data_IF_741584185173
#
_entry.id   IF_741584185173
#
_cell.length_a   1.000
_cell.length_b   1.000
_cell.length_c   1.000
_cell.angle_alpha   90.00
_cell.angle_beta   90.00
_cell.angle_gamma   90.00
#
_symmetry.space_group_name_H-M   'P 1'
#
loop_
_entity.id
_entity.type
_entity.pdbx_description
1 polymer ?
#
# COMPACT_ATOMS: atom_id res chain seq x y z
N UNK A 1 -22.11 26.47 4.26
CA UNK A 1 -20.66 25.42 3.90
C UNK A 1 -19.80 26.37 3.85
N UNK A 2 -19.84 27.91 3.04
CA UNK A 2 -18.13 28.78 2.89
C UNK A 2 -17.86 29.02 4.44
N UNK A 3 -18.62 29.57 5.24
CA UNK A 3 -17.87 30.15 5.91
C UNK A 3 -17.34 29.08 7.32
N UNK A 4 -18.50 27.52 7.15
CA UNK A 4 -17.45 26.21 7.72
C UNK A 4 -16.07 26.29 7.59
N UNK A 5 -15.97 26.24 5.62
CA UNK A 5 -14.46 25.96 5.55
C UNK A 5 -14.02 26.85 6.21
N UNK A 6 -14.06 28.35 6.01
CA UNK A 6 -12.90 29.19 6.53
C UNK A 6 -12.89 29.06 7.84
N UNK A 7 -13.40 28.86 8.37
CA UNK A 7 -13.11 28.56 10.02
C UNK A 7 -12.20 27.80 10.28
N UNK A 8 -12.53 26.64 9.69
CA UNK A 8 -12.22 24.85 9.46
C UNK A 8 -10.64 25.02 9.36
N UNK A 9 -10.66 26.17 8.23
CA UNK A 9 -9.12 26.06 7.46
C UNK A 9 -8.14 27.33 8.33
N UNK A 10 -8.70 28.15 9.06
CA UNK A 10 -8.28 28.90 10.07
C UNK A 10 -8.39 28.43 11.37
N UNK A 11 -8.70 27.35 11.90
CA UNK A 11 -8.37 26.91 12.68
C UNK A 11 -7.15 25.52 12.41
N UNK A 12 -7.37 24.93 11.56
CA UNK A 12 -6.06 24.08 10.98
C UNK A 12 -4.94 25.03 10.63
N UNK A 13 -4.70 25.91 10.37
CA UNK A 13 -3.60 26.94 9.72
C UNK A 13 -3.13 27.68 11.22
N UNK A 14 -4.04 27.86 12.57
CA UNK A 14 -3.52 28.33 13.57
C UNK A 14 -3.15 27.16 15.08
N UNK A 15 -3.40 25.77 14.19
CA UNK A 15 -2.70 24.63 15.05
C UNK A 15 -3.87 24.46 16.11
N UNK A 16 -5.09 24.53 15.49
CA UNK A 16 -5.95 24.02 16.79
C UNK A 16 -6.42 22.43 16.58
N UNK A 17 -5.78 21.67 17.86
CA UNK A 17 -5.49 20.47 18.00
C UNK A 17 -7.35 19.69 17.35
N UNK A 18 -8.33 19.93 17.77
CA UNK A 18 -9.41 19.88 17.84
C UNK A 18 -10.47 21.09 17.13
N UNK A 19 -11.38 20.34 16.22
CA UNK A 19 -12.20 21.05 15.61
C UNK A 19 -13.27 20.49 15.48
N UNK A 20 -14.60 20.38 15.11
CA UNK A 20 -15.82 20.16 15.35
C UNK A 20 -16.84 20.68 13.98
N UNK A 21 -17.64 19.49 13.38
CA UNK A 21 -17.94 19.81 12.21
C UNK A 21 -19.43 19.34 12.64
N UNK A 22 -20.67 20.16 13.12
CA UNK A 22 -21.94 19.61 13.04
C UNK A 22 -22.81 19.96 11.72
N UNK A 23 -23.68 18.60 11.35
CA UNK A 23 -24.48 19.29 10.86
C UNK A 23 -25.27 17.86 10.44
N UNK A 24 -26.27 17.62 9.87
CA UNK A 24 -27.35 16.29 9.00
C UNK A 24 -26.86 15.78 8.10
N UNK A 25 -27.31 14.43 7.87
CA UNK A 25 -27.33 14.12 6.65
C UNK A 25 -27.98 14.98 5.77
N UNK A 26 -27.08 14.50 4.61
CA UNK A 26 -27.06 15.64 3.25
C UNK A 26 -26.41 16.95 3.11
N UNK A 27 -25.88 17.32 4.43
CA UNK A 27 -25.96 18.75 4.83
C UNK A 27 -24.14 19.35 3.70
N UNK A 28 -23.86 18.40 3.37
CA UNK A 28 -22.50 18.57 2.33
C UNK A 28 -21.07 18.53 3.25
N UNK A 29 -21.61 17.43 4.53
CA UNK A 29 -20.01 17.52 5.35
C UNK A 29 -18.87 16.90 4.67
N UNK A 30 -18.72 15.98 3.82
CA UNK A 30 -17.97 15.39 3.34
C UNK A 30 -17.37 16.34 2.35
N UNK A 31 -18.30 17.23 1.39
CA UNK A 31 -17.62 18.37 0.22
C UNK A 31 -17.00 19.28 1.00
N UNK A 32 -17.35 19.97 2.50
CA UNK A 32 -16.57 20.85 3.50
C UNK A 32 -15.38 19.75 3.58
N UNK A 33 -15.16 18.96 4.24
CA UNK A 33 -13.88 18.45 4.38
C UNK A 33 -12.66 18.32 3.13
N UNK A 34 -13.45 17.81 2.02
CA UNK A 34 -12.70 17.65 0.63
C UNK A 34 -11.78 19.26 0.57
N UNK A 35 -13.24 20.71 0.72
CA UNK A 35 -12.82 21.86 0.25
C UNK A 35 -11.28 22.70 1.77
N UNK A 36 -11.47 21.92 2.97
CA UNK A 36 -10.81 21.88 4.13
C UNK A 36 -9.14 21.84 3.70
N UNK A 37 -9.21 20.18 3.37
CA UNK A 37 -8.21 19.46 2.20
C UNK A 37 -7.50 20.25 1.28
N UNK A 38 -7.98 20.69 0.69
CA UNK A 38 -7.90 21.14 -0.54
C UNK A 38 -7.29 22.65 -0.20
N UNK A 39 -7.98 23.54 0.54
CA UNK A 39 -7.27 24.67 1.28
C UNK A 39 -6.25 24.81 1.95
N UNK A 40 -5.85 23.75 3.14
CA UNK A 40 -4.99 23.62 3.66
C UNK A 40 -3.60 22.56 3.07
N UNK A 41 -3.56 22.02 1.63
CA UNK A 41 -2.79 21.00 0.91
C UNK A 41 -1.61 20.20 2.07
N UNK A 42 -2.23 19.57 2.68
CA UNK A 42 -1.76 18.97 3.62
C UNK A 42 -2.04 17.41 3.61
N UNK A 43 -0.85 16.20 3.55
CA UNK A 43 -1.53 15.48 3.69
C UNK A 43 -2.69 14.92 5.00
N UNK A 44 -3.52 14.43 4.35
CA UNK A 44 -5.08 14.42 5.26
C UNK A 44 -5.07 12.22 5.56
N UNK A 45 -5.52 12.27 6.60
CA UNK A 45 -6.02 10.77 7.54
C UNK A 45 -7.64 10.93 7.71
N UNK A 46 -8.62 10.49 6.72
CA UNK A 46 -10.02 10.07 7.09
C UNK A 46 -10.19 8.59 7.60
N UNK A 47 -10.65 8.81 8.96
CA UNK A 47 -11.00 7.75 9.99
C UNK A 47 -12.59 7.00 9.73
N UNK A 48 -12.85 6.50 8.99
CA UNK A 48 -14.42 5.80 9.20
C UNK A 48 -14.26 4.87 10.12
N UNK A 49 -15.92 5.06 10.62
CA UNK A 49 -16.00 3.64 11.82
C UNK A 49 -16.11 2.26 11.06
N UNK A 50 -16.50 1.59 9.69
CA UNK A 50 -16.48 0.60 9.05
C UNK A 50 -15.97 0.66 7.69
N UNK A 51 -15.50 -0.35 6.90
CA UNK A 51 -15.26 -0.59 5.75
C UNK A 51 -15.98 -0.18 4.65
N UNK A 52 -17.76 0.01 4.75
CA UNK A 52 -18.68 0.34 3.71
C UNK A 52 -18.10 1.80 3.72
N UNK A 53 -18.23 2.35 5.17
CA UNK A 53 -18.45 4.04 5.00
C UNK A 53 -17.20 4.66 4.41
N UNK A 54 -16.19 3.89 4.78
CA UNK A 54 -14.62 4.47 4.22
C UNK A 54 -14.80 4.09 2.51
N UNK A 55 -15.41 2.76 2.48
CA UNK A 55 -15.24 2.79 0.69
C UNK A 55 -16.09 3.99 -0.14
N UNK A 56 -17.39 4.11 1.09
CA UNK A 56 -18.39 5.49 0.36
C UNK A 56 -16.91 6.81 0.39
N UNK A 57 -16.61 7.24 1.48
CA UNK A 57 -15.77 8.31 1.17
C UNK A 57 -14.26 8.35 0.63
N UNK A 58 -13.91 7.26 0.34
CA UNK A 58 -12.85 6.77 -0.49
C UNK A 58 -13.20 7.30 -1.99
N UNK A 59 -14.62 7.07 -2.87
CA UNK A 59 -14.82 7.08 -3.78
C UNK A 59 -15.59 8.18 -3.66
N UNK A 60 -15.69 9.50 -3.13
CA UNK A 60 -15.93 10.56 -3.46
C UNK A 60 -14.66 11.20 -3.08
N UNK A 61 -13.78 10.85 -2.36
CA UNK A 61 -12.33 12.24 -2.40
C UNK A 61 -11.90 11.72 -3.69
N UNK A 62 -11.86 10.24 -3.75
CA UNK A 62 -11.24 10.43 -5.76
C UNK A 62 -12.11 11.06 -6.79
N UNK A 63 -13.35 11.60 -6.78
CA UNK A 63 -13.82 12.60 -7.60
C UNK A 63 -13.27 14.03 -7.14
N UNK A 64 -12.89 14.35 -5.86
CA UNK A 64 -12.57 15.99 -5.54
C UNK A 64 -11.21 15.69 -5.88
N UNK A 65 -10.63 14.66 -5.80
CA UNK A 65 -8.99 15.01 -6.25
C UNK A 65 -8.54 14.06 -7.00
N UNK A 66 -9.06 14.34 -8.47
CA UNK A 66 -8.14 13.33 -9.84
C UNK A 66 -6.67 13.16 -9.54
N UNK A 67 -5.81 14.10 -9.40
CA UNK A 67 -4.52 14.46 -9.62
C UNK A 67 -4.12 13.45 -7.87
N UNK A 68 -4.41 13.48 -7.11
CA UNK A 68 -3.78 13.35 -5.70
C UNK A 68 -3.46 11.89 -5.45
N UNK A 69 -2.76 11.64 -4.93
CA UNK A 69 -2.98 10.06 -4.53
C UNK A 69 -3.81 9.69 -3.18
N UNK A 70 -5.19 9.63 -3.81
CA UNK A 70 -6.01 9.23 -3.05
C UNK A 70 -6.59 7.70 -2.58
N UNK A 71 -6.31 7.37 -1.16
CA UNK A 71 -5.45 5.72 -1.12
C UNK A 71 -6.80 5.14 -0.22
N UNK A 72 -6.68 4.34 -0.15
CA UNK A 72 -7.89 3.03 0.69
C UNK A 72 -6.95 1.95 1.15
N UNK A 73 -7.59 2.41 2.94
CA UNK A 73 -6.76 1.58 4.07
C UNK A 73 -7.86 0.96 4.86
N UNK A 74 -7.92 -0.23 4.58
CA UNK A 74 -8.80 -1.41 5.98
C UNK A 74 -7.77 -2.85 6.03
N UNK A 75 -8.77 -3.20 7.05
CA UNK A 75 -8.45 -4.53 7.20
C UNK A 75 -8.66 -5.37 5.96
N UNK A 76 -7.63 -6.07 5.64
CA UNK A 76 -7.46 -6.94 4.34
C UNK A 76 -8.37 -8.45 4.35
N UNK A 77 -8.61 -8.52 6.02
CA UNK A 77 -9.96 -9.73 6.29
C UNK A 77 -11.22 -9.56 5.66
N UNK A 78 -12.07 -10.35 4.69
CA UNK A 78 -12.93 -10.03 4.12
C UNK A 78 -14.22 -10.83 5.10
N UNK A 79 -13.61 -12.14 5.08
CA UNK A 79 -14.48 -13.54 5.49
C UNK A 79 -13.78 -13.80 7.50
N UNK A 80 -14.52 -13.80 7.91
CA UNK A 80 -14.09 -14.61 8.91
C UNK A 80 -15.56 -15.51 9.42
N UNK A 81 -15.03 -17.31 9.13
CA UNK A 81 -15.97 -18.14 10.17
C UNK A 81 -15.73 -18.32 11.35
N UNK A 82 -16.51 -18.03 12.12
CA UNK A 82 -16.27 -18.36 13.58
C UNK A 82 -15.64 -20.10 13.48
N UNK A 83 -15.49 -20.10 14.49
CA UNK A 83 -15.05 -21.92 14.99
C UNK A 83 -16.87 -22.49 15.42
N UNK A 84 -16.86 -22.91 14.77
CA UNK A 84 -17.86 -24.03 14.84
C UNK A 84 -18.16 -25.60 15.19
N UNK A 85 -18.45 -26.17 15.81
CA UNK A 85 -18.36 -28.09 15.83
C UNK A 85 -19.98 -28.21 15.55
N UNK A 86 -19.96 -29.04 14.90
CA UNK A 86 -21.46 -29.88 14.23
C UNK A 86 -21.12 -31.43 14.78
N UNK A 87 -22.12 -31.45 15.94
CA UNK A 87 -22.26 -32.81 16.55
C UNK A 87 -22.73 -33.39 15.84
N UNK A 88 -23.74 -33.36 14.75
CA UNK A 88 -24.14 -34.51 14.10
C UNK A 88 -23.29 -35.24 12.80
N UNK A 89 -21.97 -34.59 12.58
CA UNK A 89 -21.30 -35.19 12.08
C UNK A 89 -19.94 -35.01 12.06
N UNK A 90 -20.19 -34.51 13.56
CA UNK A 90 -18.32 -34.90 14.21
C UNK A 90 -17.09 -34.17 13.70
N UNK A 91 -17.61 -32.51 13.37
CA UNK A 91 -16.94 -32.15 12.82
C UNK A 91 -16.42 -30.83 13.50
N UNK A 92 -15.43 -30.50 13.30
CA UNK A 92 -14.66 -29.43 13.51
C UNK A 92 -14.46 -28.28 12.20
N UNK A 93 -15.16 -27.45 12.46
CA UNK A 93 -14.73 -26.09 11.67
C UNK A 93 -14.11 -25.21 11.63
N UNK A 94 -12.59 -25.39 11.65
CA UNK A 94 -11.67 -24.21 11.92
C UNK A 94 -11.93 -22.70 11.49
N UNK A 95 -11.58 -22.00 12.31
CA UNK A 95 -11.71 -20.27 11.82
C UNK A 95 -10.39 -20.28 10.54
N UNK A 96 -11.32 -20.01 9.64
CA UNK A 96 -11.05 -19.75 8.52
C UNK A 96 -11.14 -17.97 8.16
N UNK A 97 -9.50 -17.47 8.07
CA UNK A 97 -10.12 -16.14 7.49
C UNK A 97 -9.06 -15.79 5.68
N UNK A 98 -10.41 -15.28 5.27
CA UNK A 98 -9.33 -14.94 3.95
C UNK A 98 -8.89 -13.87 3.72
N UNK A 99 -7.48 -13.64 3.06
CA UNK A 99 -7.43 -12.20 2.68
C UNK A 99 -7.72 -11.85 1.70
N UNK A 100 -8.37 -10.68 1.09
CA UNK A 100 -8.87 -10.16 0.13
C UNK A 100 -7.35 -9.31 -0.67
N UNK A 101 -6.97 -10.33 -1.64
CA UNK A 101 -5.84 -9.86 -1.99
C UNK A 101 -5.57 -8.11 -2.68
N UNK A 102 -6.81 -8.07 -3.26
CA UNK A 102 -7.01 -6.46 -3.99
C UNK A 102 -7.08 -5.50 -2.86
N UNK A 103 -7.61 -5.67 -1.21
CA UNK A 103 -7.42 -4.74 -0.11
C UNK A 103 -6.17 -4.63 -0.03
N UNK A 104 -5.39 -6.41 0.16
CA UNK A 104 -3.81 -6.47 0.51
C UNK A 104 -3.01 -5.15 -0.11
N UNK A 105 -3.24 -5.27 -1.79
CA UNK A 105 -2.65 -4.28 -2.81
C UNK A 105 -2.73 -2.79 -2.45
N UNK A 106 -4.10 -2.51 -2.07
CA UNK A 106 -4.48 -1.16 -2.03
C UNK A 106 -3.84 -0.45 -0.81
N UNK A 107 -3.41 -1.48 0.15
CA UNK A 107 -3.23 -0.83 1.77
C UNK A 107 -1.14 -1.14 1.16
N UNK A 108 -0.70 -2.02 0.46
CA UNK A 108 0.79 -1.27 -0.05
C UNK A 108 1.05 -0.29 -0.96
N UNK A 109 -0.15 0.13 -1.85
CA UNK A 109 -0.47 1.59 -2.46
C UNK A 109 -0.23 2.04 -1.68
N UNK A 110 -1.28 2.23 -0.55
CA UNK A 110 -1.35 3.67 0.32
C UNK A 110 0.07 3.90 1.58
N UNK A 111 1.10 2.51 1.69
CA UNK A 111 2.24 2.72 2.16
C UNK A 111 2.63 3.66 1.57
N UNK A 112 3.26 2.89 0.05
CA UNK A 112 4.24 3.50 -0.59
C UNK A 112 3.81 5.23 -1.15
N UNK A 113 2.31 5.52 -1.28
CA UNK A 113 2.33 6.61 -1.65
C UNK A 113 2.44 7.66 -0.62
N UNK A 114 2.56 6.99 0.92
CA UNK A 114 2.92 8.14 2.12
C UNK A 114 4.48 8.18 2.11
N UNK A 115 4.89 7.42 1.40
CA UNK A 115 6.78 7.60 1.47
C UNK A 115 6.97 8.07 0.48
N UNK A 116 6.65 8.33 -0.82
CA UNK A 116 6.63 8.87 -2.02
C UNK A 116 6.19 10.24 -2.18
N UNK A 117 4.94 10.50 -1.31
CA UNK A 117 4.04 11.68 -2.14
C UNK A 117 3.99 12.58 -0.76
N UNK A 118 3.54 14.07 -1.12
CA UNK A 118 3.10 14.83 0.20
C UNK A 118 1.67 15.28 -0.58
N UNK A 119 0.85 14.80 -1.49
CA UNK A 119 -0.79 14.96 -1.82
C UNK A 119 -1.44 13.83 -1.69
N UNK A 120 -0.73 12.83 -0.33
CA UNK A 120 -1.67 11.81 0.06
C UNK A 120 -2.78 12.07 0.53
N UNK A 121 -3.88 11.42 0.57
CA UNK A 121 -5.02 11.42 1.24
C UNK A 121 -5.41 9.86 1.33
N UNK A 122 -5.70 9.17 2.73
CA UNK A 122 -5.83 8.28 2.55
C UNK A 122 -7.20 7.79 3.60
N UNK A 123 -8.00 7.43 3.12
CA UNK A 123 -8.97 6.88 3.56
C UNK A 123 -9.18 5.22 4.49
N UNK A 124 -9.45 5.85 5.63
CA UNK A 124 -9.04 4.12 6.60
C UNK A 124 -10.45 3.53 7.55
N UNK A 125 -10.39 2.42 7.42
CA UNK A 125 -11.43 1.89 8.51
C UNK A 125 -10.49 2.15 9.86
N UNK A 126 -11.02 2.07 11.43
CA UNK A 126 -10.70 2.00 12.56
C UNK A 126 -9.66 0.40 12.93
N UNK A 127 -10.57 -0.24 12.30
CA UNK A 127 -9.92 -1.55 12.18
C UNK A 127 -8.35 -1.29 11.83
N UNK A 128 -8.00 -0.68 11.19
CA UNK A 128 -6.21 -0.28 10.36
C UNK A 128 -5.49 -0.24 11.84
N UNK A 129 -5.84 0.24 12.36
CA UNK A 129 -5.26 0.76 13.96
C UNK A 129 -4.50 -0.45 14.36
N UNK A 130 -4.54 -1.56 14.52
CA UNK A 130 -4.14 -2.72 14.97
C UNK A 130 -3.51 -3.29 14.26
N UNK A 131 -2.60 -4.25 14.48
CA UNK A 131 -1.63 -5.32 13.64
C UNK A 131 -0.58 -4.09 12.91
N UNK A 132 -0.49 -3.15 12.36
CA UNK A 132 0.50 -2.59 11.99
C UNK A 132 2.48 -2.82 12.54
N UNK A 133 2.89 -3.02 12.14
CA UNK A 133 4.71 -3.22 12.01
C UNK A 133 5.34 -1.81 12.53
N UNK A 134 6.26 -1.52 12.68
CA UNK A 134 7.52 -0.39 12.77
C UNK A 134 7.16 0.38 11.44
N UNK A 135 6.54 1.35 11.15
CA UNK A 135 6.72 2.21 10.06
C UNK A 135 8.69 2.48 9.70
N UNK A 136 8.90 2.63 10.49
CA UNK A 136 10.43 2.68 10.27
C UNK A 136 11.30 1.56 9.63
N UNK A 137 10.67 0.33 10.22
CA UNK A 137 11.47 -0.70 9.70
C UNK A 137 10.58 -0.61 8.38
N UNK A 138 10.06 -0.82 8.34
CA UNK A 138 9.44 -0.90 6.88
C UNK A 138 9.68 -0.05 5.75
N UNK A 139 10.01 1.50 6.16
CA UNK A 139 10.85 2.58 5.27
C UNK A 139 12.20 2.39 5.21
N UNK A 140 12.65 1.44 5.84
CA UNK A 140 14.46 1.32 6.00
C UNK A 140 14.31 -0.55 5.31
N UNK A 141 13.32 -0.93 4.86
CA UNK A 141 13.45 -1.76 4.22
C UNK A 141 12.97 -2.44 2.75
N UNK A 142 13.53 -1.17 1.84
CA UNK A 142 13.71 -0.57 0.32
C UNK A 142 14.19 -1.32 -0.33
N UNK A 143 14.59 -1.71 -1.85
CA UNK A 143 15.55 -1.76 -2.62
C UNK A 143 15.11 -1.09 -3.98
N UNK A 144 16.39 0.63 -3.66
CA UNK A 144 16.23 1.28 -5.06
C UNK A 144 17.16 0.53 -5.99
N UNK A 145 17.20 0.59 -7.12
CA UNK A 145 17.38 0.12 -8.63
C UNK A 145 17.62 0.99 -9.62
N UNK A 146 18.08 1.82 -10.08
CA UNK A 146 18.71 2.62 -10.90
C UNK A 146 19.29 2.77 -11.97
N UNK A 147 18.77 2.71 -13.20
CA UNK A 147 19.56 2.66 -14.87
C UNK A 147 21.00 3.08 -14.63
N UNK A 148 21.59 2.13 -15.24
CA UNK A 148 23.10 2.77 -15.68
C UNK A 148 24.06 2.57 -14.17
N UNK A 149 23.87 1.96 -12.60
CA UNK A 149 24.51 1.63 -12.12
C UNK A 149 24.60 0.39 -11.89
N UNK A 150 26.09 -0.02 -11.36
CA UNK A 150 26.31 -1.77 -10.85
C UNK A 150 25.61 -1.90 -9.96
N UNK A 151 25.02 -3.24 -9.85
CA UNK A 151 24.39 -4.01 -9.51
C UNK A 151 24.85 -5.60 -9.88
N UNK A 152 25.44 -6.27 -8.17
CA UNK A 152 25.56 -7.21 -8.42
C UNK A 152 24.11 -8.28 -8.49
N UNK A 153 23.71 -9.47 -9.24
CA UNK A 153 22.30 -9.91 -9.14
C UNK A 153 21.94 -10.59 -7.83
N UNK A 154 23.06 -11.68 -7.55
CA UNK A 154 22.54 -12.03 -6.38
C UNK A 154 22.53 -11.23 -4.94
N UNK A 155 22.80 -10.23 -5.27
CA UNK A 155 22.48 -9.34 -3.92
C UNK A 155 20.99 -8.64 -4.49
N UNK A 156 20.90 -8.55 -5.73
CA UNK A 156 19.17 -7.95 -5.90
C UNK A 156 18.70 -9.18 -5.08
N UNK A 157 18.59 -10.37 -5.93
CA UNK A 157 17.76 -12.08 -5.18
C UNK A 157 17.87 -12.06 -3.92
N UNK A 158 18.75 -11.26 -2.91
CA UNK A 158 19.46 -12.13 -1.53
C UNK A 158 18.29 -10.56 -0.95
N UNK A 159 18.16 -9.00 -1.46
CA UNK A 159 17.22 -8.29 -1.35
C UNK A 159 16.03 -8.39 -1.23
N UNK A 160 15.22 -9.17 -2.13
CA UNK A 160 14.39 -9.46 -2.49
C UNK A 160 13.36 -10.37 -2.20
N UNK A 161 14.57 -11.24 -1.49
CA UNK A 161 13.74 -12.51 -0.61
C UNK A 161 13.84 -11.91 0.72
N UNK A 162 14.56 -10.78 1.37
CA UNK A 162 14.06 -10.32 2.43
C UNK A 162 13.46 -9.71 2.40
N UNK A 163 12.90 -8.65 1.16
CA UNK A 163 11.72 -7.91 1.43
C UNK A 163 10.56 -9.08 1.20
N UNK A 164 10.83 -10.39 1.56
CA UNK A 164 9.49 -11.36 1.39
C UNK A 164 8.88 -11.32 -0.18
N UNK A 165 9.66 -11.18 -1.03
CA UNK A 165 9.18 -11.76 -2.50
C UNK A 165 9.61 -13.05 -2.63
N UNK A 166 8.72 -14.02 -3.32
CA UNK A 166 8.98 -15.29 -3.28
C UNK A 166 9.33 -15.43 -4.63
N UNK A 167 10.61 -16.13 -4.95
CA UNK A 167 11.15 -16.81 -6.25
C UNK A 167 9.91 -17.78 -7.25
N UNK A 168 9.43 -17.44 -8.01
CA UNK A 168 8.49 -18.69 -8.82
C UNK A 168 8.82 -18.02 -10.49
N UNK A 169 9.84 -18.83 -11.22
CA UNK A 169 9.59 -19.07 -12.37
C UNK A 169 8.70 -19.43 -13.21
N UNK A 170 7.85 -20.30 -12.68
CA UNK A 170 6.15 -20.93 -13.56
C UNK A 170 5.26 -19.74 -13.60
N UNK A 171 4.85 -19.59 -12.12
CA UNK A 171 3.85 -18.68 -12.51
C UNK A 171 4.42 -17.51 -11.34
N UNK A 172 4.25 -16.20 -12.55
CA UNK A 172 4.39 -15.33 -11.73
C UNK A 172 3.10 -14.27 -11.58
N UNK A 173 3.08 -13.83 -10.39
CA UNK A 173 2.15 -13.13 -9.81
C UNK A 173 2.59 -12.21 -8.85
N UNK A 174 1.65 -11.24 -8.30
CA UNK A 174 1.76 -9.71 -7.20
C UNK A 174 2.66 -10.66 -5.90
N UNK A 175 4.26 -9.78 -5.70
CA UNK A 175 4.61 -10.20 -4.57
C UNK A 175 5.84 -11.40 -4.80
N UNK A 176 5.75 -11.69 -6.30
CA UNK A 176 7.04 -12.74 -6.97
C UNK A 176 7.97 -12.06 -7.62
N UNK A 177 9.21 -12.71 -7.77
CA UNK A 177 10.01 -12.12 -9.04
C UNK A 177 10.40 -13.25 -9.61
N UNK A 178 11.04 -13.85 -10.46
CA UNK A 178 11.39 -14.69 -11.42
C UNK A 178 12.61 -14.15 -12.42
N UNK A 179 13.69 -15.17 -11.95
CA UNK A 179 15.03 -14.86 -12.58
C UNK A 179 15.05 -15.70 -14.57
N UNK A 180 15.30 -15.30 -15.19
CA UNK A 180 15.53 -15.88 -16.76
C UNK A 180 16.66 -14.88 -17.59
N UNK A 181 17.87 -15.89 -18.09
CA UNK A 181 19.10 -15.43 -18.57
C UNK A 181 19.32 -14.08 -17.32
N UNK A 182 19.19 -12.73 -18.71
CA UNK A 182 20.02 -11.64 -18.09
C UNK A 182 18.97 -10.79 -17.42
N UNK A 183 17.49 -11.36 -17.24
CA UNK A 183 16.56 -10.48 -16.97
C UNK A 183 16.37 -11.02 -15.24
N UNK A 184 15.51 -10.17 -14.52
CA UNK A 184 15.18 -10.10 -13.37
C UNK A 184 13.87 -9.52 -13.50
N UNK A 185 13.15 -10.20 -13.23
CA UNK A 185 11.40 -9.46 -13.35
C UNK A 185 10.92 -9.49 -11.73
N UNK A 186 10.57 -8.62 -11.74
CA UNK A 186 9.60 -8.55 -10.21
C UNK A 186 8.22 -7.85 -10.23
N UNK A 187 7.69 -8.57 -9.64
CA UNK A 187 5.65 -8.03 -9.81
C UNK A 187 5.51 -7.35 -8.45
N UNK A 188 5.59 -5.95 -7.91
CA UNK A 188 5.91 -5.44 -6.49
C UNK A 188 4.26 -5.69 -6.39
N UNK A 189 4.36 -5.51 -4.83
CA UNK A 189 3.29 -5.72 -3.95
C UNK A 189 2.10 -4.58 -4.40
N UNK A 190 2.29 -3.57 -4.97
CA UNK A 190 1.60 -2.52 -4.81
C UNK A 190 0.65 -2.26 -6.21
N UNK A 191 1.42 -2.80 -7.04
CA UNK A 191 0.57 -2.94 -8.54
C UNK A 191 -0.28 -4.10 -8.66
N UNK A 192 -1.19 -4.18 -9.72
CA UNK A 192 -2.23 -4.68 -10.35
C UNK A 192 -2.24 -5.63 -11.36
N UNK A 193 -1.35 -5.31 -12.51
CA UNK A 193 -1.52 -5.05 -14.04
C UNK A 193 -0.09 -4.81 -14.71
N UNK A 194 0.99 -4.90 -14.02
CA UNK A 194 2.43 -4.38 -14.36
C UNK A 194 3.16 -5.20 -13.68
N UNK A 195 4.18 -4.97 -14.01
CA UNK A 195 5.90 -5.56 -13.47
C UNK A 195 6.42 -4.76 -13.95
N UNK A 196 8.23 -5.20 -12.99
CA UNK A 196 9.40 -4.61 -13.84
C UNK A 196 10.35 -5.35 -13.95
N UNK A 197 10.76 -5.30 -15.58
CA UNK A 197 11.48 -6.35 -15.69
C UNK A 197 13.33 -5.39 -15.70
N UNK A 198 14.30 -5.91 -14.97
CA UNK A 198 15.53 -5.65 -15.21
C UNK A 198 16.33 -5.84 -16.11
N UNK A 199 17.13 -5.48 -17.10
CA UNK A 199 18.54 -6.13 -18.21
C UNK A 199 19.86 -5.52 -16.95
N UNK A 200 20.38 -7.12 -16.93
CA UNK A 200 21.64 -7.11 -16.56
C UNK A 200 22.92 -7.31 -17.24
N UNK A 201 23.65 -6.58 -17.40
CA UNK A 201 24.76 -7.06 -18.23
C UNK A 201 25.60 -7.15 -17.53
N UNK A 202 26.10 -7.96 -17.29
CA UNK A 202 27.24 -8.69 -15.93
C UNK A 202 26.72 -7.75 -15.22
N UNK A 203 27.40 -6.94 -13.73
CA UNK A 203 27.13 -6.56 -13.23
C UNK A 203 26.49 -5.00 -13.30
N UNK A 204 26.33 -4.47 -14.40
CA UNK A 204 25.38 -3.60 -14.97
C UNK A 204 24.12 -3.13 -15.02
N UNK A 205 23.12 -2.81 -14.74
CA UNK A 205 21.97 -2.80 -14.97
C UNK A 205 21.59 -1.41 -16.30
N UNK A 206 21.37 -1.94 -17.51
CA UNK A 206 21.41 -1.27 -18.48
C UNK A 206 19.79 -0.89 -18.36
N UNK A 207 18.82 -1.56 -18.55
CA UNK A 207 17.44 -0.77 -18.53
C UNK A 207 16.31 -1.65 -17.36
N UNK A 208 15.47 -0.74 -17.28
CA UNK A 208 14.28 -1.13 -16.74
C UNK A 208 13.24 -0.91 -17.46
N UNK A 209 12.23 -1.64 -17.40
CA UNK A 209 10.95 -1.65 -17.92
C UNK A 209 9.80 -2.20 -17.56
N UNK A 210 8.62 -1.08 -17.23
CA UNK A 210 7.62 -1.61 -16.76
C UNK A 210 6.90 -2.32 -18.06
N UNK A 211 6.34 -3.39 -17.38
CA UNK A 211 5.91 -4.15 -18.93
C UNK A 211 4.01 -5.19 -18.28
N UNK A 212 3.47 -5.45 -19.26
CA UNK A 212 2.19 -6.37 -18.90
C UNK A 212 2.52 -7.80 -18.73
N UNK A 213 2.45 -8.12 -17.55
CA UNK A 213 3.10 -9.52 -17.18
C UNK A 213 1.96 -10.64 -18.34
N UNK A 214 1.11 -10.06 -18.18
CA UNK A 214 -0.12 -11.40 -19.18
C UNK A 214 0.69 -11.46 -20.47
N UNK A 215 0.50 -10.04 -21.48
CA UNK A 215 1.06 -10.49 -22.54
C UNK A 215 2.96 -10.40 -22.88
N UNK A 216 3.17 -10.04 -22.50
CA UNK A 216 4.96 -9.20 -21.99
C UNK A 216 5.08 -7.84 -22.73
N UNK A 217 4.17 -7.55 -23.16
CA UNK A 217 4.28 -6.32 -23.82
C UNK A 217 5.70 -5.06 -22.69
N UNK A 218 6.10 -3.98 -23.56
CA UNK A 218 6.57 -2.96 -22.51
C UNK A 218 5.67 -1.88 -22.75
N UNK A 219 5.41 -1.48 -21.85
CA UNK A 219 4.78 -0.44 -21.25
C UNK A 219 5.56 0.81 -21.70
N UNK A 220 6.51 1.32 -20.78
CA UNK A 220 7.02 2.03 -20.39
C UNK A 220 8.81 2.05 -19.95
N UNK A 221 9.97 3.02 -20.62
CA UNK A 221 11.34 2.42 -19.71
C UNK A 221 11.23 3.68 -18.44
N UNK A 222 11.65 2.92 -17.60
CA UNK A 222 11.62 3.53 -15.96
C UNK A 222 13.34 3.77 -15.97
N UNK A 223 13.77 4.73 -15.01
CA UNK A 223 14.89 5.29 -14.72
C UNK A 223 15.70 4.93 -13.57
N UNK A 224 14.41 4.35 -12.67
CA UNK A 224 14.34 4.24 -11.54
C UNK A 224 13.31 3.69 -10.70
N UNK A 225 13.52 2.54 -10.02
CA UNK A 225 12.35 1.62 -9.08
C UNK A 225 12.67 1.75 -7.56
N UNK A 226 12.12 1.31 -7.20
CA UNK A 226 11.98 1.61 -5.49
C UNK A 226 11.00 0.56 -5.21
N UNK A 227 11.84 -0.74 -4.54
CA UNK A 227 10.98 -1.91 -4.02
C UNK A 227 10.66 -2.24 -2.83
N UNK A 228 9.70 -1.89 -2.38
CA UNK A 228 8.87 -2.19 -0.95
C UNK A 228 8.86 -3.47 -0.67
N UNK A 229 8.75 -3.52 0.52
CA UNK A 229 8.67 -4.79 1.12
C UNK A 229 7.36 -5.69 0.67
N UNK A 230 7.13 -6.93 0.37
CA UNK A 230 5.40 -7.64 0.13
C UNK A 230 5.05 -7.74 1.29
N UNK A 231 5.22 -7.70 3.02
CA UNK A 231 4.01 -7.30 3.61
C UNK A 231 4.52 -6.27 4.85
N UNK A 232 3.18 -5.74 5.07
CA UNK A 232 3.80 -4.75 6.45
C UNK A 232 4.26 -5.53 7.84
N UNK A 233 4.39 -6.63 8.31
CA UNK A 233 4.48 -7.36 9.23
C UNK A 233 6.51 -7.75 9.27
N UNK A 234 6.72 -6.67 8.39
CA UNK A 234 8.32 -7.38 8.50
C UNK A 234 9.66 -6.77 9.59
N UNK A 235 9.53 -8.21 10.48
CA UNK A 235 10.72 -7.65 11.43
C UNK A 235 12.15 -7.41 10.83
N UNK A 236 13.01 -6.96 11.04
CA UNK A 236 14.55 -6.40 10.68
C UNK A 236 15.25 -7.90 11.32
N UNK A 237 16.24 -8.21 10.58
CA UNK A 237 16.92 -9.20 11.58
C UNK A 237 17.50 -9.38 13.10
N UNK A 238 18.35 -8.10 13.50
CA UNK A 238 18.56 -7.07 13.99
C UNK A 238 17.43 -7.86 15.70
N UNK A 239 16.26 -6.76 15.39
CA UNK A 239 15.14 -7.29 16.02
C UNK A 239 14.72 -8.59 16.54
N UNK A 240 14.97 -9.65 15.38
CA UNK A 240 14.59 -10.91 15.95
C UNK A 240 15.53 -11.11 16.89
N UNK A 241 16.87 -11.52 16.73
CA UNK A 241 17.92 -11.22 17.38
C UNK A 241 17.98 -10.66 18.95
N UNK A 242 17.13 -9.91 19.16
CA UNK A 242 16.78 -8.79 20.59
C UNK A 242 16.03 -9.37 20.63
N UNK A 243 14.92 -9.90 20.50
CA UNK A 243 13.40 -10.47 20.93
C UNK A 243 13.69 -11.98 21.52
N UNK A 244 14.81 -12.68 21.00
CA UNK A 244 15.05 -14.07 21.19
C UNK A 244 16.16 -14.49 22.38
N UNK A 245 16.89 -13.25 23.19
CA UNK A 245 17.35 -13.40 23.97
C UNK A 245 16.44 -12.60 25.83
#
# INVERSE_FOLDING_TARGET
QPEAIKKLVNGANKEEFNQVLLGVTGSGKTFTMAKVIEATNRPALILAPNKTLAAQLYGEMKMFFPDNAVEYFVSYYDYYTPEAYVPRSDTYIEKEASINEQIDRMRHSATRSLLERDDVLIVASVSCIYGLGSVEAYSKMTLTLQKNYDYNREQIIKSLVALQYKRNDQNFYRGTFRARGEYLEIFPSHLEDRAWRLSLFGDKLEKIEEFDPLTGDQVRELTLVKVYANSHYITPKPTIEQAVI
#
